data_IF_347298890198
#
_entry.id   IF_347298890198
#
_cell.length_a   1.000
_cell.length_b   1.000
_cell.length_c   1.000
_cell.angle_alpha   90.00
_cell.angle_beta   90.00
_cell.angle_gamma   90.00
#
_symmetry.space_group_name_H-M   'P 1'
#
loop_
_entity.id
_entity.type
_entity.pdbx_description
1 polymer ?
#
# COMPACT_ATOMS: atom_id res chain seq x y z
N UNK A 1 -7.84 17.35 -2.33
CA UNK A 1 -8.39 16.55 -1.68
C UNK A 1 -9.61 15.64 -1.76
N UNK A 2 -10.84 16.37 -2.60
CA UNK A 2 -11.70 15.36 -3.58
C UNK A 2 -11.56 15.01 -4.90
N UNK A 3 -10.50 15.39 -5.33
CA UNK A 3 -9.82 14.60 -6.57
C UNK A 3 -9.76 13.06 -6.26
N UNK A 4 -8.98 13.10 -5.32
CA UNK A 4 -7.52 12.04 -4.91
C UNK A 4 -9.37 10.95 -4.86
N UNK A 5 -9.95 11.33 -3.99
CA UNK A 5 -11.01 9.95 -3.28
C UNK A 5 -12.26 10.14 -4.77
N UNK A 6 -12.17 10.80 -5.51
CA UNK A 6 -13.31 10.67 -6.72
C UNK A 6 -12.66 9.50 -7.38
N UNK A 7 -11.13 9.60 -7.62
CA UNK A 7 -10.49 8.37 -8.47
C UNK A 7 -9.91 7.55 -7.52
N UNK A 8 -9.82 7.15 -6.61
CA UNK A 8 -9.37 6.01 -6.08
C UNK A 8 -10.58 4.83 -6.06
N UNK A 9 -9.76 3.87 -6.36
CA UNK A 9 -10.51 2.65 -6.90
C UNK A 9 -10.77 2.07 -5.32
N UNK A 10 -10.12 2.29 -4.37
CA UNK A 10 -10.10 1.90 -2.79
C UNK A 10 -9.39 3.03 -2.16
N UNK A 11 -10.27 2.85 -1.21
CA UNK A 11 -9.91 3.97 -0.02
C UNK A 11 -9.94 2.83 1.55
N UNK A 12 -8.73 2.91 2.57
CA UNK A 12 -8.77 2.00 4.34
C UNK A 12 -7.84 2.58 4.73
N UNK A 13 -7.85 2.44 5.82
CA UNK A 13 -6.93 2.60 6.52
C UNK A 13 -6.35 1.09 7.23
N UNK A 14 -4.88 0.69 7.22
CA UNK A 14 -4.29 -0.31 8.02
C UNK A 14 -3.01 -0.20 8.10
N UNK A 15 -2.87 -1.25 9.35
CA UNK A 15 -1.35 -1.58 9.73
C UNK A 15 -0.72 -2.46 8.92
N UNK A 16 0.76 -2.11 8.32
CA UNK A 16 1.65 -2.21 7.81
C UNK A 16 1.75 -4.23 8.35
N UNK A 17 1.33 -5.23 8.04
CA UNK A 17 1.50 -6.26 8.97
C UNK A 17 2.96 -7.35 8.30
N UNK A 18 3.42 -6.96 7.03
CA UNK A 18 4.70 -7.72 6.43
C UNK A 18 4.96 -6.82 5.40
N UNK A 19 6.22 -6.87 5.33
CA UNK A 19 6.85 -5.90 3.94
C UNK A 19 7.82 -7.31 3.86
N UNK A 20 7.87 -7.56 2.38
CA UNK A 20 8.42 -8.14 0.99
C UNK A 20 8.99 -8.07 0.22
N UNK A 21 10.22 -7.14 0.25
CA UNK A 21 11.20 -6.43 -0.88
C UNK A 21 11.00 -7.15 -1.66
N UNK A 22 11.93 -6.51 -2.94
CA UNK A 22 12.22 -7.78 -4.02
C UNK A 22 13.72 -8.39 -3.86
N UNK A 23 14.41 -9.40 -4.33
CA UNK A 23 15.60 -9.97 -4.08
C UNK A 23 16.29 -8.51 -4.31
N UNK A 24 17.88 -8.78 -3.43
CA UNK A 24 18.98 -8.38 -3.34
C UNK A 24 19.54 -8.05 -4.35
N UNK A 25 19.63 -6.76 -5.29
CA UNK A 25 19.74 -6.17 -6.41
C UNK A 25 19.30 -5.68 -7.08
N UNK A 26 17.33 -6.57 -7.40
CA UNK A 26 16.59 -5.91 -8.15
C UNK A 26 15.88 -5.49 -7.61
N UNK A 27 16.00 -3.70 -8.24
CA UNK A 27 15.65 -2.74 -7.82
C UNK A 27 14.58 -2.26 -8.85
N UNK A 28 14.04 -3.59 -9.49
CA UNK A 28 12.93 -3.48 -10.70
C UNK A 28 11.48 -4.29 -10.55
N UNK A 29 11.63 -4.85 -9.04
CA UNK A 29 10.87 -5.49 -8.97
C UNK A 29 9.81 -4.94 -7.96
N UNK A 30 8.21 -4.97 -8.12
CA UNK A 30 8.15 -4.52 -6.88
C UNK A 30 7.84 -4.78 -5.28
N UNK A 31 8.14 -3.84 -4.31
CA UNK A 31 7.84 -3.81 -3.72
C UNK A 31 6.31 -4.93 -2.67
N UNK A 32 6.27 -6.25 -1.78
CA UNK A 32 4.58 -6.63 -1.62
C UNK A 32 4.65 -6.05 -0.47
N UNK A 33 3.61 -5.37 0.14
CA UNK A 33 3.23 -4.75 1.35
C UNK A 33 1.65 -5.23 1.59
N UNK A 34 2.23 -5.99 2.85
CA UNK A 34 0.55 -6.36 3.46
C UNK A 34 0.04 -6.02 4.90
N UNK A 35 -1.18 -5.28 4.38
CA UNK A 35 -2.21 -4.49 5.39
C UNK A 35 -3.31 -4.78 5.91
N UNK A 36 -3.34 -5.21 7.60
CA UNK A 36 -4.46 -5.46 8.22
C UNK A 36 -5.02 -4.06 8.14
N UNK A 37 -6.16 -4.71 7.31
CA UNK A 37 -7.17 -3.06 7.53
C UNK A 37 -8.48 -2.86 8.68
N UNK A 38 -8.14 -1.59 9.43
CA UNK A 38 -8.52 -1.18 10.21
C UNK A 38 -9.78 -0.65 10.08
N UNK A 39 -9.91 0.47 9.05
CA UNK A 39 -11.30 1.07 8.75
C UNK A 39 -11.39 1.00 7.04
N UNK A 40 -12.80 1.22 6.48
CA UNK A 40 -12.48 1.32 4.95
C UNK A 40 -13.84 1.66 4.72
N UNK A 41 -13.15 2.59 3.87
CA UNK A 41 -14.14 3.44 3.27
C UNK A 41 -15.06 3.10 1.22
N UNK A 42 -13.95 2.55 0.73
CA UNK A 42 -14.47 2.10 -0.40
C UNK A 42 -13.92 1.33 -1.04
N UNK A 43 -14.29 0.32 -1.50
CA UNK A 43 -13.34 -0.74 -2.95
C UNK A 43 -12.86 -1.99 -2.37
N UNK A 44 -12.89 -2.03 -0.45
CA UNK A 44 -12.35 -3.57 0.11
C UNK A 44 -13.09 -3.76 0.74
N UNK A 45 -13.48 -5.32 1.18
CA UNK A 45 -14.31 -5.80 1.44
C UNK A 45 -13.02 -6.90 2.53
N UNK A 46 -12.45 -7.29 2.17
CA UNK A 46 -11.11 -7.84 3.19
C UNK A 46 -10.70 -7.17 4.31
N UNK A 47 -10.15 -7.89 5.57
CA UNK A 47 -9.73 -7.54 6.67
C UNK A 47 -8.02 -7.55 6.38
N UNK A 48 -7.32 -8.42 5.41
CA UNK A 48 -5.97 -8.29 4.77
C UNK A 48 -5.49 -7.53 3.37
N UNK A 49 -4.89 -6.90 3.01
CA UNK A 49 -4.88 -6.38 1.51
C UNK A 49 -3.21 -6.53 1.28
N UNK A 50 -3.09 -7.28 0.23
CA UNK A 50 -1.81 -7.10 -0.15
C UNK A 50 -1.58 -5.77 -2.02
N UNK A 51 -0.70 -5.03 -1.03
CA UNK A 51 -0.05 -4.04 -1.92
C UNK A 51 1.00 -4.13 -2.68
N UNK A 52 0.87 -3.34 -3.70
CA UNK A 52 2.43 -3.54 -4.61
C UNK A 52 3.01 -1.93 -4.90
N UNK A 53 4.08 -1.84 -4.26
CA UNK A 53 5.17 -0.48 -4.52
C UNK A 53 6.16 -0.49 -5.45
N UNK A 54 6.52 0.35 -6.40
CA UNK A 54 7.55 0.72 -6.78
C UNK A 54 8.63 0.42 -5.65
N UNK A 55 9.77 -0.50 -5.40
CA UNK A 55 11.15 -0.66 -4.60
C UNK A 55 11.78 0.83 -4.34
N UNK A 56 11.42 1.96 -5.75
CA UNK A 56 12.20 3.06 -5.98
C UNK A 56 11.90 4.34 -5.45
N UNK A 57 11.98 4.80 -4.56
CA UNK A 57 11.04 6.36 -4.72
C UNK A 57 11.31 7.51 -5.85
N UNK A 58 12.44 6.76 -6.72
CA UNK A 58 12.78 8.02 -7.97
C UNK A 58 11.84 7.26 -8.86
N UNK A 59 11.33 6.25 -8.60
CA UNK A 59 10.41 5.14 -9.40
C UNK A 59 8.33 5.70 -8.97
N UNK A 60 8.33 6.65 -8.00
CA UNK A 60 7.08 7.08 -7.39
C UNK A 60 7.22 5.98 -6.78
N UNK A 61 8.18 5.38 -6.06
CA UNK A 61 7.50 3.79 -4.78
C UNK A 61 7.51 5.02 -3.43
N UNK A 62 6.71 4.58 -2.82
CA UNK A 62 6.28 4.49 -1.23
C UNK A 62 7.06 3.58 -0.50
N UNK A 63 8.26 4.02 0.61
CA UNK A 63 8.59 3.23 1.65
C UNK A 63 7.96 3.15 2.69
N UNK A 64 6.96 2.20 2.75
CA UNK A 64 6.22 1.52 3.86
C UNK A 64 6.41 1.11 4.84
N UNK A 65 6.88 1.00 6.27
CA UNK A 65 6.98 0.59 7.76
C UNK A 65 6.52 -0.17 8.13
N UNK A 66 7.33 -1.22 8.57
CA UNK A 66 6.49 -2.36 9.62
C UNK A 66 5.85 -1.91 10.77
N UNK A 67 5.04 -2.03 10.90
CA UNK A 67 3.93 -1.65 12.31
C UNK A 67 3.23 -0.39 12.24
N UNK A 68 3.35 0.51 11.64
CA UNK A 68 2.92 1.64 11.12
C UNK A 68 1.66 1.53 10.42
N UNK A 69 1.03 2.23 10.70
CA UNK A 69 -0.66 2.86 10.26
C UNK A 69 -0.28 3.85 9.10
N UNK A 70 -1.23 3.54 8.00
CA UNK A 70 -1.19 4.59 7.25
C UNK A 70 -2.64 4.53 6.57
N UNK A 71 -3.13 5.77 6.17
CA UNK A 71 -4.44 5.68 4.88
C UNK A 71 -3.63 5.87 3.91
N UNK A 72 -4.81 4.88 3.28
CA UNK A 72 -4.46 4.47 1.70
C UNK A 72 -5.10 4.94 0.73
N UNK A 73 -4.98 5.40 -0.35
CA UNK A 73 -5.47 5.36 -1.67
C UNK A 73 -5.22 5.02 -2.77
N UNK A 74 -5.52 3.53 -3.21
CA UNK A 74 -5.40 2.77 -4.39
C UNK A 74 -5.76 2.81 -5.41
N UNK A 75 -5.88 2.85 -6.74
CA UNK A 75 -6.21 2.99 -8.11
C UNK A 75 -5.72 1.91 -8.67
#
# INVERSE_FOLDING_TARGET
PADAEASADAIFEGRVVALEPPAEGDQQSPVRVTVRVSQQWKGIESEEVALTTAANSAMCGYNFELDRVYLIYAT
#
